data_IF_551859116741
#
_entry.id   IF_551859116741
#
_cell.length_a   1.000
_cell.length_b   1.000
_cell.length_c   1.000
_cell.angle_alpha   90.00
_cell.angle_beta   90.00
_cell.angle_gamma   90.00
#
_symmetry.space_group_name_H-M   'P 1'
#
loop_
_entity.id
_entity.type
_entity.pdbx_description
1 polymer ?
#
# COMPACT_ATOMS: atom_id res chain seq x y z
N UNK A 1 31.44 35.39 2.46
CA UNK A 1 30.19 35.54 3.10
C UNK A 1 29.07 35.04 2.76
N UNK A 2 28.50 34.47 3.86
CA UNK A 2 26.98 33.54 3.99
C UNK A 2 26.85 31.98 2.62
N UNK A 3 27.36 31.03 3.29
CA UNK A 3 27.12 29.74 2.96
C UNK A 3 26.53 29.54 3.92
N UNK A 4 25.10 29.16 3.59
CA UNK A 4 23.95 29.05 3.90
C UNK A 4 24.03 27.30 3.68
N UNK A 5 24.36 26.62 4.73
CA UNK A 5 24.47 24.97 5.19
C UNK A 5 22.98 24.46 4.57
N UNK A 6 23.43 23.78 3.62
CA UNK A 6 22.03 22.96 3.30
C UNK A 6 22.51 21.51 4.18
N UNK A 7 21.77 21.61 4.70
CA UNK A 7 21.69 20.02 5.82
C UNK A 7 21.33 19.05 4.76
N UNK A 8 22.35 17.84 5.38
CA UNK A 8 22.16 16.85 4.68
C UNK A 8 21.04 16.34 4.86
N UNK A 9 20.70 15.56 3.94
CA UNK A 9 19.26 14.59 3.34
C UNK A 9 20.02 13.40 3.33
N UNK A 10 20.27 12.53 4.65
CA UNK A 10 20.52 11.62 4.80
C UNK A 10 19.53 10.82 5.57
N UNK A 11 19.19 9.58 4.87
CA UNK A 11 18.19 8.25 5.13
C UNK A 11 16.90 8.72 5.54
N UNK A 12 15.67 8.66 4.71
CA UNK A 12 14.30 8.14 5.16
C UNK A 12 13.14 9.02 4.36
N UNK A 13 13.39 8.47 3.31
CA UNK A 13 11.96 9.10 2.15
C UNK A 13 10.96 8.34 3.12
N UNK A 14 9.81 9.16 4.03
CA UNK A 14 8.63 8.39 4.43
C UNK A 14 8.13 7.88 3.71
N UNK A 15 7.85 6.39 3.66
CA UNK A 15 6.78 5.55 2.42
C UNK A 15 5.40 5.84 2.80
N UNK A 16 4.51 7.09 3.03
CA UNK A 16 3.74 7.56 3.30
C UNK A 16 2.50 6.68 1.92
N UNK A 17 1.65 6.02 2.73
CA UNK A 17 0.18 5.65 1.49
C UNK A 17 -0.49 7.08 0.50
N UNK A 18 -0.35 7.33 -0.26
CA UNK A 18 -0.89 7.95 -1.33
C UNK A 18 -2.67 8.28 -1.23
N UNK A 19 -3.12 7.50 -0.32
CA UNK A 19 -4.53 7.17 -0.46
C UNK A 19 -4.84 7.38 1.15
N UNK A 20 -4.42 7.15 2.22
CA UNK A 20 -4.91 7.32 3.35
C UNK A 20 -3.79 8.40 4.33
N UNK A 21 -2.86 8.50 3.76
CA UNK A 21 -1.46 9.93 3.87
C UNK A 21 -1.00 9.18 5.29
N UNK A 22 -1.29 8.00 5.73
CA UNK A 22 -0.69 7.26 7.05
C UNK A 22 0.88 6.52 5.82
N UNK A 23 2.02 6.51 7.25
CA UNK A 23 3.01 5.77 6.91
C UNK A 23 3.08 4.20 6.56
N UNK A 24 3.49 3.60 5.76
CA UNK A 24 3.86 2.29 5.28
C UNK A 24 4.67 1.34 6.12
N UNK A 25 4.06 1.72 7.20
CA UNK A 25 4.62 0.29 8.60
C UNK A 25 4.63 -1.23 7.75
N UNK A 26 3.88 -1.50 6.92
CA UNK A 26 3.38 -2.66 6.30
C UNK A 26 4.49 -3.08 5.45
N UNK A 27 5.54 -3.48 4.98
CA UNK A 27 6.29 -4.23 4.14
C UNK A 27 5.82 -4.63 3.32
N UNK A 28 4.39 -4.56 2.68
CA UNK A 28 3.66 -5.51 2.26
C UNK A 28 3.12 -4.62 0.75
N UNK A 29 4.49 -4.38 0.19
CA UNK A 29 3.63 -3.46 -1.25
C UNK A 29 2.68 -4.90 -2.01
N UNK A 30 1.83 -3.43 -2.46
CA UNK A 30 0.75 -4.09 -2.96
C UNK A 30 1.44 -5.09 -4.56
N UNK A 31 1.38 -6.17 -5.06
CA UNK A 31 2.28 -6.81 -6.21
C UNK A 31 2.16 -5.70 -7.61
N UNK A 32 1.64 -4.73 -7.65
CA UNK A 32 1.50 -3.91 -8.88
C UNK A 32 2.28 -2.36 -8.31
N UNK A 33 2.24 -1.73 -7.11
CA UNK A 33 3.05 -0.70 -7.07
C UNK A 33 3.38 -0.26 -5.44
N UNK A 34 3.95 0.84 -5.03
CA UNK A 34 4.48 1.15 -3.92
C UNK A 34 3.87 1.92 -3.21
N UNK A 35 2.65 3.01 -3.81
CA UNK A 35 2.19 3.68 -3.75
C UNK A 35 0.76 3.80 -2.84
N UNK A 36 0.35 2.46 -2.56
CA UNK A 36 -0.73 2.48 -1.68
C UNK A 36 -0.01 1.54 -0.42
N UNK A 37 -0.48 1.40 0.72
CA UNK A 37 -0.52 0.52 1.70
C UNK A 37 -1.41 -0.71 1.67
N UNK A 38 -1.17 -1.93 1.69
CA UNK A 38 -2.53 -3.22 1.34
C UNK A 38 -3.65 -2.72 2.18
N UNK A 39 -4.08 -1.99 3.07
CA UNK A 39 -5.40 -1.76 3.02
C UNK A 39 -5.87 -0.85 2.22
N UNK A 40 -5.25 0.26 1.36
CA UNK A 40 -5.96 1.33 0.55
C UNK A 40 -6.19 0.28 -0.95
N UNK A 41 -4.81 -0.42 -1.12
CA UNK A 41 -4.86 -1.04 -2.77
C UNK A 41 -6.29 -2.40 -2.78
N UNK A 42 -6.28 -2.62 -1.29
CA UNK A 42 -7.43 -3.52 -1.27
C UNK A 42 -8.94 -2.59 -1.67
N UNK A 43 -8.88 -1.69 -1.06
CA UNK A 43 -10.20 -0.88 -0.88
C UNK A 43 -10.19 -0.23 -2.45
N UNK A 44 -9.24 0.12 -3.20
CA UNK A 44 -8.87 0.13 -4.35
C UNK A 44 -9.10 -0.43 -5.60
N UNK A 45 -9.03 -1.78 -5.61
CA UNK A 45 -9.52 -2.75 -6.32
C UNK A 45 -10.75 -3.24 -6.51
N UNK A 46 -11.58 -2.61 -4.77
CA UNK A 46 -13.12 -2.96 -4.83
C UNK A 46 -13.86 -1.93 -6.16
N UNK A 47 -12.72 -1.26 -6.22
CA UNK A 47 -13.75 -0.05 -7.00
C UNK A 47 -13.49 0.01 -8.39
N UNK A 48 -12.03 -0.23 -8.85
CA UNK A 48 -10.91 -0.07 -10.19
C UNK A 48 -9.65 -1.31 -9.98
N UNK A 49 -9.28 -1.55 -11.55
CA UNK A 49 -8.65 -2.41 -11.72
C UNK A 49 -6.90 -1.87 -11.72
N UNK A 50 -6.89 -0.72 -11.85
CA UNK A 50 -5.33 0.02 -11.99
C UNK A 50 -4.89 1.16 -10.92
N UNK A 51 -4.13 0.99 -10.53
CA UNK A 51 -3.42 2.28 -9.04
C UNK A 51 -3.41 3.84 -9.79
N UNK A 52 -4.34 4.27 -8.63
CA UNK A 52 -4.72 6.19 -9.06
C UNK A 52 -3.41 6.75 -9.25
N UNK A 53 -2.03 6.58 -8.91
CA UNK A 53 -0.88 7.34 -9.41
C UNK A 53 -0.03 6.69 -10.42
N UNK A 54 0.16 5.73 -10.65
CA UNK A 54 0.86 5.24 -11.94
C UNK A 54 -0.01 4.52 -13.00
N UNK A 55 -1.65 4.67 -12.56
CA UNK A 55 -2.25 3.61 -13.66
C UNK A 55 -1.85 2.12 -14.17
N UNK A 56 -0.45 1.91 -13.29
CA UNK A 56 -0.30 0.15 -13.40
C UNK A 56 -1.57 -0.62 -13.37
N UNK A 57 -1.88 -1.30 -13.59
CA UNK A 57 -2.96 -2.62 -13.99
C UNK A 57 -2.74 -3.53 -12.69
N UNK A 58 -3.08 -3.67 -11.84
CA UNK A 58 -3.73 -4.06 -10.43
C UNK A 58 -3.73 -5.91 -11.03
N UNK A 59 -2.23 -6.75 -11.32
CA UNK A 59 -2.49 -7.81 -11.71
C UNK A 59 -2.52 -9.12 -10.46
N UNK A 60 -2.71 -10.10 -10.56
CA UNK A 60 -3.93 -11.39 -9.21
C UNK A 60 -4.60 -10.89 -8.54
N UNK A 61 -5.75 -9.98 -8.90
CA UNK A 61 -6.84 -9.40 -8.56
C UNK A 61 -7.54 -11.11 -8.04
N UNK A 62 -7.50 -11.81 -8.38
CA UNK A 62 -8.51 -13.00 -7.66
C UNK A 62 -7.62 -13.77 -6.96
N UNK A 63 -6.03 -13.65 -7.34
CA UNK A 63 -5.55 -14.65 -5.71
C UNK A 63 -5.45 -13.72 -4.58
N UNK A 64 -5.82 -12.16 -5.16
CA UNK A 64 -5.13 -11.37 -3.80
C UNK A 64 -6.59 -11.23 -3.59
N UNK A 65 -7.89 -11.64 -3.33
CA UNK A 65 -9.32 -11.56 -3.41
C UNK A 65 -9.36 -13.25 -2.75
N UNK A 66 -8.82 -14.07 -3.15
CA UNK A 66 -8.68 -15.42 -2.71
C UNK A 66 -8.34 -15.46 -1.60
N UNK A 67 -6.71 -14.95 -1.37
CA UNK A 67 -6.24 -14.56 0.16
C UNK A 67 -6.71 -14.02 1.23
N UNK A 68 -7.33 -12.68 0.70
CA UNK A 68 -8.40 -12.07 1.25
C UNK A 68 -9.42 -12.97 1.97
N UNK A 69 -10.69 -13.35 1.37
CA UNK A 69 -11.15 -14.27 1.38
C UNK A 69 -10.70 -15.71 2.48
N UNK A 70 -9.82 -16.38 2.78
CA UNK A 70 -8.91 -16.83 3.51
C UNK A 70 -9.06 -16.44 4.77
N UNK A 71 -7.93 -15.41 4.92
CA UNK A 71 -8.14 -14.50 6.04
C UNK A 71 -9.16 -14.16 6.92
N UNK A 72 -10.17 -13.46 6.22
CA UNK A 72 -11.39 -13.52 6.69
C UNK A 72 -12.15 -14.56 7.45
N UNK A 73 -12.03 -15.51 6.59
CA UNK A 73 -12.96 -16.97 7.65
C UNK A 73 -12.28 -17.19 8.22
N UNK A 74 -10.48 -17.71 8.46
CA UNK A 74 -10.07 -17.75 9.66
C UNK A 74 -10.20 -17.09 10.62
N UNK A 75 -9.93 -15.64 10.51
CA UNK A 75 -10.48 -14.61 11.36
C UNK A 75 -11.77 -14.82 12.24
N UNK A 76 -12.93 -15.00 11.60
CA UNK A 76 -14.41 -15.33 11.45
C UNK A 76 -14.88 -16.90 12.75
N UNK A 77 -13.87 -17.53 11.99
CA UNK A 77 -13.79 -18.97 12.55
C UNK A 77 -13.21 -18.90 14.01
N UNK A 78 -12.14 -17.97 14.45
CA UNK A 78 -11.65 -17.51 15.60
C UNK A 78 -12.41 -17.12 16.85
N UNK A 79 -13.46 -16.47 16.57
CA UNK A 79 -14.02 -15.73 17.36
C UNK A 79 -15.60 -16.43 17.32
N UNK A 80 -15.73 -17.70 17.52
CA UNK A 80 -16.72 -18.81 17.36
C UNK A 80 -16.07 -19.77 18.31
#
# INVERSE_FOLDING_TARGET
MSSIGISRYEDGEENCCTACLEFMHERRSPPSCEHNCVACFYLLIARRTNCLICNVTIYEIERIFKDLRSRVNIEANRMN
#
